data_IF_743040644027
#
_entry.id   IF_743040644027
#
_cell.length_a   1.000
_cell.length_b   1.000
_cell.length_c   1.000
_cell.angle_alpha   90.00
_cell.angle_beta   90.00
_cell.angle_gamma   90.00
#
_symmetry.space_group_name_H-M   'P 1'
#
loop_
_entity.id
_entity.type
_entity.pdbx_description
1 polymer ?
#
# COMPACT_ATOMS: atom_id res chain seq x y z
N UNK A 1 15.86 1.16 -15.39
CA UNK A 1 14.29 0.45 -14.14
C UNK A 1 13.53 0.68 -13.49
N UNK A 2 12.47 0.11 -13.95
CA UNK A 2 11.66 0.51 -13.04
C UNK A 2 11.24 0.12 -11.75
N UNK A 3 10.89 0.07 -10.36
CA UNK A 3 10.92 -0.71 -9.74
C UNK A 3 9.28 -0.37 -9.00
N UNK A 4 8.56 -1.41 -8.08
CA UNK A 4 7.48 -1.31 -6.90
C UNK A 4 8.31 -0.47 -5.40
N UNK A 5 7.92 0.64 -5.14
CA UNK A 5 8.08 1.25 -3.94
C UNK A 5 7.20 1.23 -2.98
N UNK A 6 7.20 0.38 -1.76
CA UNK A 6 6.24 0.00 -0.57
C UNK A 6 5.90 1.32 0.46
N UNK A 7 5.27 2.19 0.65
CA UNK A 7 5.08 2.74 1.53
C UNK A 7 4.04 2.26 2.43
N UNK A 8 4.09 2.58 3.95
CA UNK A 8 3.06 2.37 5.13
C UNK A 8 2.37 3.20 6.02
N UNK A 9 1.71 3.60 6.48
CA UNK A 9 0.98 4.18 7.54
C UNK A 9 -0.06 3.73 8.56
N UNK A 10 0.71 3.74 9.56
CA UNK A 10 -0.72 3.59 10.28
C UNK A 10 -0.75 4.68 11.21
N UNK A 11 -2.11 4.57 11.80
CA UNK A 11 -2.40 5.75 12.46
C UNK A 11 -4.09 4.77 13.37
N UNK A 12 -3.54 5.29 14.73
CA UNK A 12 -4.76 4.90 15.50
C UNK A 12 -5.09 5.77 16.28
N UNK A 13 -6.42 5.19 16.40
CA UNK A 13 -7.82 6.43 17.00
C UNK A 13 -7.65 7.08 17.95
N UNK A 14 -6.71 6.78 18.75
CA UNK A 14 -6.66 7.26 20.29
C UNK A 14 -5.31 8.36 20.57
N UNK A 15 -4.35 8.24 19.03
CA UNK A 15 -3.07 9.25 18.63
C UNK A 15 -3.41 9.84 18.22
N UNK A 16 -3.93 11.28 17.51
CA UNK A 16 -4.44 11.99 16.57
C UNK A 16 -3.29 12.79 16.05
N UNK A 17 -2.20 12.30 16.38
CA UNK A 17 -1.03 12.63 15.20
C UNK A 17 -1.30 12.32 14.17
N UNK A 18 -1.12 13.00 12.85
CA UNK A 18 -0.99 12.22 11.81
C UNK A 18 0.28 11.72 11.28
N UNK A 19 0.56 10.86 11.12
CA UNK A 19 1.71 10.58 10.82
C UNK A 19 2.19 10.50 9.22
N UNK A 20 3.51 10.54 8.48
CA UNK A 20 3.63 10.42 7.15
C UNK A 20 4.13 8.84 6.87
N UNK A 21 4.26 8.46 5.88
CA UNK A 21 4.43 7.85 5.27
C UNK A 21 5.61 7.24 5.47
N UNK A 22 5.80 5.65 5.75
CA UNK A 22 6.83 5.20 5.98
C UNK A 22 7.78 4.47 4.79
N UNK A 23 8.78 4.97 4.55
CA UNK A 23 9.23 3.59 3.20
C UNK A 23 9.73 2.23 3.88
N UNK A 24 9.15 1.10 3.47
CA UNK A 24 9.14 -0.02 3.91
C UNK A 24 10.16 -1.16 2.50
N UNK A 25 10.23 -0.58 1.46
CA UNK A 25 11.37 -1.07 0.49
C UNK A 25 11.13 -1.12 -0.53
N UNK A 26 11.98 -1.48 -1.51
CA UNK A 26 11.84 -1.90 -2.82
C UNK A 26 11.45 -3.36 -3.10
N UNK A 27 10.41 -3.66 -3.94
CA UNK A 27 10.01 -4.96 -4.30
C UNK A 27 10.32 -5.52 -5.76
N UNK A 28 9.89 -5.92 -6.89
CA UNK A 28 9.76 -6.47 -7.88
C UNK A 28 10.42 -5.29 -8.97
N UNK A 29 11.54 -5.41 -9.69
CA UNK A 29 12.50 -4.95 -10.72
C UNK A 29 11.64 -4.79 -12.11
N UNK A 30 11.41 -3.83 -13.37
CA UNK A 30 11.01 -4.27 -14.55
C UNK A 30 11.48 -3.35 -15.25
N UNK A 31 12.61 -3.54 -16.46
CA UNK A 31 12.66 -2.80 -17.47
C UNK A 31 11.81 -2.00 -18.43
N UNK A 32 10.43 -2.18 -17.81
CA UNK A 32 9.50 -1.47 -18.25
C UNK A 32 8.44 -1.10 -17.93
N UNK A 33 7.88 0.55 -17.68
CA UNK A 33 7.00 0.60 -17.05
C UNK A 33 5.39 -0.44 -17.14
N UNK A 34 5.11 -0.57 -18.39
CA UNK A 34 4.14 -1.51 -18.59
C UNK A 34 3.92 -2.49 -18.06
N UNK A 35 5.02 -3.25 -17.92
CA UNK A 35 5.35 -4.38 -16.93
C UNK A 35 4.75 -4.41 -15.61
N UNK A 36 5.58 -3.12 -14.69
CA UNK A 36 5.56 -3.09 -13.66
C UNK A 36 4.12 -2.67 -13.32
N UNK A 37 3.37 -2.06 -14.15
CA UNK A 37 2.22 -1.82 -14.05
C UNK A 37 1.18 -3.04 -13.96
N UNK A 38 1.48 -3.73 -14.82
CA UNK A 38 0.75 -5.08 -15.12
C UNK A 38 0.64 -5.49 -13.58
N UNK A 39 2.36 -5.92 -13.36
CA UNK A 39 2.40 -6.42 -12.14
C UNK A 39 1.65 -6.03 -10.88
N UNK A 40 1.69 -4.68 -11.01
CA UNK A 40 1.08 -3.87 -9.90
C UNK A 40 -0.34 -4.13 -9.81
N UNK A 41 -0.97 -4.03 -10.77
CA UNK A 41 -2.72 -4.19 -10.65
C UNK A 41 -3.25 -5.20 -10.96
N UNK A 42 -2.54 -5.83 -11.53
CA UNK A 42 -2.94 -7.78 -11.72
C UNK A 42 -2.65 -8.54 -10.41
N UNK A 43 -1.23 -8.32 -10.05
CA UNK A 43 -0.79 -9.38 -8.83
C UNK A 43 -0.80 -9.01 -7.56
N UNK A 44 -0.32 -7.69 -7.13
CA UNK A 44 0.09 -6.92 -5.88
C UNK A 44 -1.43 -6.85 -5.54
N UNK A 45 -2.41 -6.35 -6.41
CA UNK A 45 -3.28 -6.07 -5.82
C UNK A 45 -4.54 -6.61 -5.57
N UNK A 46 -4.15 -7.56 -5.90
CA UNK A 46 -4.97 -8.66 -5.65
C UNK A 46 -4.85 -9.50 -4.91
N UNK A 47 -3.19 -9.37 -4.54
CA UNK A 47 -2.61 -9.95 -2.60
C UNK A 47 -3.21 -9.57 -1.77
N UNK A 48 -3.28 -7.96 -1.69
CA UNK A 48 -3.82 -7.01 -0.19
C UNK A 48 -5.06 -7.06 -0.69
N UNK A 49 -6.09 -7.19 -1.38
CA UNK A 49 -7.56 -7.45 -1.76
C UNK A 49 -7.60 -8.99 -0.74
N UNK A 50 -6.66 -10.20 -0.80
CA UNK A 50 -6.87 -11.49 -0.12
C UNK A 50 -6.41 -10.67 1.15
N UNK A 51 -5.72 -10.21 1.57
CA UNK A 51 -5.30 -10.01 3.09
C UNK A 51 -6.44 -8.63 3.75
N UNK A 52 -7.65 -8.57 3.27
CA UNK A 52 -8.53 -7.43 3.41
C UNK A 52 -8.45 -6.40 3.29
N UNK A 53 -7.83 -5.83 2.42
CA UNK A 53 -7.44 -4.28 2.16
C UNK A 53 -8.71 -4.04 1.41
N UNK A 54 -9.28 -2.65 1.43
CA UNK A 54 -10.04 -2.25 0.18
C UNK A 54 -8.38 -1.42 -0.82
N UNK A 55 -8.82 -1.69 -2.02
CA UNK A 55 -7.77 -0.76 -2.94
C UNK A 55 -8.21 -0.11 -3.99
N UNK A 56 -7.64 0.85 -4.32
CA UNK A 56 -8.04 1.98 -5.32
C UNK A 56 -6.75 2.00 -6.18
N UNK A 57 -6.86 2.08 -7.28
CA UNK A 57 -5.88 2.05 -8.60
C UNK A 57 -5.93 3.78 -8.88
N UNK A 58 -4.75 4.25 -9.07
CA UNK A 58 -3.71 5.80 -9.02
C UNK A 58 -3.39 5.28 -10.62
N UNK A 59 -3.11 6.59 -10.69
CA UNK A 59 -1.80 6.54 -11.78
C UNK A 59 -0.68 6.31 -11.66
N UNK A 60 0.03 5.35 -11.93
CA UNK A 60 1.40 4.70 -11.33
C UNK A 60 1.25 4.31 -9.93
N UNK A 61 -0.03 3.98 -9.28
CA UNK A 61 0.48 3.57 -7.77
C UNK A 61 -0.64 2.90 -7.65
N UNK A 62 -1.26 2.11 -6.46
CA UNK A 62 -2.42 1.48 -5.78
C UNK A 62 -2.26 2.03 -4.30
N UNK A 63 -3.63 2.56 -3.88
CA UNK A 63 -3.69 2.74 -2.41
C UNK A 63 -4.26 1.39 -1.69
N UNK A 64 -4.09 0.96 -0.99
CA UNK A 64 -4.54 0.08 0.33
C UNK A 64 -4.96 0.43 1.19
N UNK A 65 -6.06 0.33 1.45
CA UNK A 65 -6.74 0.42 3.40
C UNK A 65 -7.58 -0.31 3.72
N UNK A 66 -6.95 -0.33 5.17
CA UNK A 66 -7.59 -1.72 6.01
C UNK A 66 -7.59 -0.93 7.56
N UNK A 67 -8.88 -1.12 8.04
CA UNK A 67 -9.40 -0.67 9.37
C UNK A 67 -9.75 -2.14 10.55
N UNK A 68 -8.61 -2.05 11.35
CA UNK A 68 -9.10 -3.09 12.64
C UNK A 68 -9.28 -2.58 13.91
N UNK A 69 -10.55 -3.64 14.07
CA UNK A 69 -11.01 -3.16 15.68
C UNK A 69 -9.97 -3.98 16.43
N UNK A 70 -9.21 -3.00 17.76
CA UNK A 70 -8.08 -3.52 18.68
C UNK A 70 -8.98 -4.30 19.71
N UNK A 71 -8.51 -4.99 20.23
CA UNK A 71 -8.95 -5.50 21.72
C UNK A 71 -9.33 -5.01 22.85
N UNK A 72 -9.04 -3.42 22.63
CA UNK A 72 -8.94 -2.14 23.59
C UNK A 72 -11.03 -1.48 23.14
N UNK A 73 -10.68 -2.20 21.74
CA UNK A 73 -12.26 -0.78 21.29
C UNK A 73 -11.97 -0.23 19.99
N UNK A 74 -10.42 0.14 19.99
CA UNK A 74 -10.18 1.36 18.97
C UNK A 74 -9.92 0.57 17.58
N UNK A 75 -9.96 1.61 16.91
CA UNK A 75 -9.88 1.49 15.26
C UNK A 75 -8.66 1.79 15.04
N UNK A 76 -7.13 0.85 14.81
CA UNK A 76 -6.03 0.54 13.96
C UNK A 76 -6.62 0.76 12.38
N UNK A 77 -6.01 1.39 11.67
CA UNK A 77 -5.92 1.76 10.55
C UNK A 77 -4.53 1.70 9.63
N UNK A 78 -4.49 1.22 9.02
CA UNK A 78 -3.18 0.40 8.06
C UNK A 78 -3.31 1.31 6.58
N UNK A 79 -2.77 2.16 5.99
CA UNK A 79 -2.33 2.48 4.72
C UNK A 79 -1.11 1.84 4.01
N UNK A 80 -1.56 1.59 2.56
CA UNK A 80 -0.11 1.23 2.22
C UNK A 80 -0.74 1.96 0.68
N UNK A 81 0.90 2.31 0.14
CA UNK A 81 0.60 3.11 -0.99
C UNK A 81 1.97 2.06 -1.48
N UNK A 82 1.93 1.64 -3.09
CA UNK A 82 2.39 1.20 -3.50
C UNK A 82 2.82 1.74 -4.95
N UNK A 83 3.94 2.29 -5.17
CA UNK A 83 4.02 3.29 -6.27
C UNK A 83 5.32 2.27 -7.25
N UNK A 84 4.84 2.59 -8.76
CA UNK A 84 5.81 2.62 -9.74
C UNK A 84 7.01 3.54 -9.84
N UNK A 85 8.11 2.95 -9.86
CA UNK A 85 9.23 4.45 -9.46
C UNK A 85 10.56 4.31 -10.35
N UNK A 86 11.45 4.61 -10.55
CA UNK A 86 12.97 4.43 -11.35
C UNK A 86 13.81 4.56 -10.44
#
# INVERSE_FOLDING_TARGET
>A
MYKLNYYVKHTESLTSKEQDYEYLGTGEFFRLRRNALHYLFDIVQNEYKEMGYATEVRVGSIYCYKSEKTAQGDRKITEILIKVEK
#
